data_IF_904102966624
#
_entry.id   IF_904102966624
#
_cell.length_a   1.000
_cell.length_b   1.000
_cell.length_c   1.000
_cell.angle_alpha   90.00
_cell.angle_beta   90.00
_cell.angle_gamma   90.00
#
_symmetry.space_group_name_H-M   'P 1'
#
loop_
_entity.id
_entity.type
_entity.pdbx_description
1 polymer ?
#
# COMPACT_ATOMS: atom_id res chain seq x y z
N UNK A 1 10.74 -9.98 -0.38
CA UNK A 1 9.47 -10.52 0.42
C UNK A 1 9.03 -10.00 1.54
N UNK A 2 8.57 -8.97 1.59
CA UNK A 2 8.03 -8.50 3.41
C UNK A 2 6.66 -8.46 3.16
N UNK A 3 6.20 -9.95 3.62
CA UNK A 3 5.06 -10.27 3.94
C UNK A 3 4.78 -9.07 5.23
N UNK A 4 3.54 -8.71 5.83
CA UNK A 4 2.78 -8.13 6.68
C UNK A 4 2.91 -9.03 7.78
N UNK A 5 4.39 -9.96 8.04
CA UNK A 5 4.18 -10.77 9.39
C UNK A 5 4.46 -10.00 10.66
N UNK A 6 3.86 -10.79 11.54
CA UNK A 6 4.46 -9.95 12.72
C UNK A 6 5.89 -10.07 13.00
N UNK A 7 6.32 -9.10 13.81
CA UNK A 7 7.98 -8.98 13.96
C UNK A 7 8.42 -10.05 14.61
N UNK A 8 9.38 -10.54 14.92
CA UNK A 8 10.36 -11.75 15.41
C UNK A 8 9.81 -10.94 17.46
N UNK A 9 9.95 -10.14 17.56
CA UNK A 9 9.14 -9.38 18.98
C UNK A 9 7.74 -10.35 19.62
N UNK A 10 6.76 -9.41 18.19
CA UNK A 10 5.57 -9.72 18.34
C UNK A 10 4.84 -11.75 18.60
N UNK A 11 5.93 -12.03 17.46
CA UNK A 11 5.77 -13.81 17.79
C UNK A 11 6.12 -14.21 18.96
N UNK A 12 6.99 -13.98 19.51
CA UNK A 12 7.90 -13.95 20.66
C UNK A 12 6.75 -14.00 22.03
N UNK A 13 6.03 -12.64 21.73
CA UNK A 13 5.01 -12.20 22.51
C UNK A 13 3.75 -13.12 22.46
N UNK A 14 3.12 -13.28 21.27
CA UNK A 14 2.29 -14.21 20.97
C UNK A 14 2.43 -15.81 21.78
N UNK A 15 3.54 -16.03 21.49
CA UNK A 15 3.90 -17.44 21.74
C UNK A 15 4.17 -17.52 23.47
N UNK A 16 4.63 -16.16 24.30
CA UNK A 16 4.65 -16.45 25.86
C UNK A 16 2.99 -16.62 26.40
N UNK A 17 1.94 -15.66 25.53
CA UNK A 17 0.50 -16.00 25.60
C UNK A 17 -0.06 -17.06 25.86
N UNK A 18 0.44 -17.89 24.82
CA UNK A 18 0.06 -18.77 24.32
C UNK A 18 -0.13 -20.06 25.42
N UNK A 19 1.29 -20.11 25.90
CA UNK A 19 1.96 -20.50 26.70
C UNK A 19 1.43 -20.58 28.01
N UNK A 20 1.66 -19.43 28.59
CA UNK A 20 1.32 -18.95 29.68
C UNK A 20 0.00 -18.08 29.79
N UNK A 21 -0.60 -17.76 29.43
CA UNK A 21 -1.76 -16.93 29.68
C UNK A 21 -3.30 -17.46 30.84
N UNK A 22 -3.53 -16.47 31.11
CA UNK A 22 -3.56 -15.06 31.10
C UNK A 22 -2.18 -14.55 31.75
N UNK A 23 -1.44 -13.87 31.28
CA UNK A 23 -0.16 -13.24 31.64
C UNK A 23 -0.25 -11.36 31.91
N UNK A 24 0.41 -10.97 32.79
CA UNK A 24 0.26 -9.55 32.79
C UNK A 24 1.37 -9.11 31.65
N UNK A 25 1.47 -7.43 31.22
CA UNK A 25 2.49 -7.17 30.24
C UNK A 25 4.17 -6.82 30.86
N UNK A 26 3.83 -6.66 32.59
CA UNK A 26 4.91 -6.77 33.40
C UNK A 26 5.91 -8.23 33.25
N UNK A 27 5.55 -9.52 33.54
CA UNK A 27 5.60 -10.67 33.14
C UNK A 27 6.19 -10.87 31.59
N UNK A 28 5.49 -10.45 30.85
CA UNK A 28 6.30 -10.80 29.32
C UNK A 28 7.14 -9.50 29.07
N UNK A 29 7.06 -8.56 29.73
CA UNK A 29 8.31 -7.64 29.56
C UNK A 29 9.55 -8.40 30.65
N UNK A 30 9.50 -8.54 31.29
CA UNK A 30 10.57 -9.61 32.35
C UNK A 30 11.05 -10.64 31.48
N UNK A 31 10.27 -11.67 30.83
CA UNK A 31 10.83 -12.92 29.88
C UNK A 31 11.10 -12.89 28.73
N UNK A 32 10.76 -11.46 28.00
CA UNK A 32 11.83 -10.91 27.31
C UNK A 32 13.10 -9.91 27.65
N UNK A 33 13.05 -9.61 28.73
CA UNK A 33 14.50 -8.42 29.22
C UNK A 33 14.13 -7.68 28.37
N UNK A 34 13.05 -6.56 28.41
CA UNK A 34 12.49 -5.25 28.08
C UNK A 34 11.75 -4.38 29.16
N UNK A 35 11.71 -3.62 29.04
CA UNK A 35 10.56 -2.23 29.62
C UNK A 35 9.15 -3.07 29.29
N UNK A 36 7.91 -2.84 29.97
CA UNK A 36 6.91 -2.36 29.79
C UNK A 36 6.42 -1.63 28.60
N UNK A 37 7.03 -0.85 28.67
CA UNK A 37 7.01 0.73 27.72
C UNK A 37 7.40 0.58 26.64
N UNK A 38 7.86 -0.22 26.12
CA UNK A 38 9.10 -0.56 24.59
C UNK A 38 7.90 -2.02 24.43
N UNK A 39 6.82 -2.63 25.01
CA UNK A 39 6.14 -3.81 24.80
C UNK A 39 4.09 -2.90 24.21
N UNK A 40 4.19 -1.67 24.85
CA UNK A 40 3.27 -1.01 24.25
C UNK A 40 2.36 -1.23 23.12
N UNK A 41 3.27 -0.35 22.13
CA UNK A 41 2.99 -0.63 20.71
C UNK A 41 2.69 -2.00 20.34
N UNK A 42 4.05 -3.00 20.70
CA UNK A 42 3.67 -4.38 20.11
C UNK A 42 1.98 -5.15 20.82
N UNK A 43 2.12 -4.98 21.94
CA UNK A 43 1.05 -5.53 22.99
C UNK A 43 -0.07 -5.02 22.26
N UNK A 44 -0.88 -3.52 21.58
CA UNK A 44 -1.65 -3.03 20.97
C UNK A 44 -2.05 -3.76 19.87
N UNK A 45 -0.73 -3.85 18.74
CA UNK A 45 -0.70 -4.29 17.27
C UNK A 45 -1.57 -5.57 17.68
N UNK A 46 -1.10 -6.47 18.59
CA UNK A 46 -1.60 -8.13 18.61
C UNK A 46 -2.76 -7.99 19.28
N UNK A 47 -3.19 -6.85 20.19
CA UNK A 47 -4.66 -6.99 20.75
C UNK A 47 -5.66 -6.70 19.16
N UNK A 48 -4.99 -5.36 18.70
CA UNK A 48 -6.27 -5.07 17.10
C UNK A 48 -5.93 -6.31 16.16
N UNK A 49 -5.10 -6.67 16.14
CA UNK A 49 -5.22 -8.20 15.46
C UNK A 49 -5.75 -9.11 15.58
N UNK A 50 -6.37 -9.19 16.86
CA UNK A 50 -7.19 -9.93 17.25
C UNK A 50 -6.35 -11.26 18.03
N UNK A 51 -5.03 -11.34 17.80
CA UNK A 51 -4.54 -12.24 18.19
C UNK A 51 -4.07 -12.34 20.03
N UNK A 52 -4.26 -11.62 20.44
CA UNK A 52 -4.15 -11.18 21.58
C UNK A 52 -5.97 -10.42 22.35
N UNK A 53 -6.45 -10.75 23.64
CA UNK A 53 -7.32 -9.96 24.53
C UNK A 53 -6.46 -9.31 25.23
N UNK A 54 -7.24 -8.33 26.16
CA UNK A 54 -6.54 -7.59 27.20
C UNK A 54 -8.08 -7.36 27.98
N UNK A 55 -7.51 -8.07 29.75
CA UNK A 55 -8.93 -8.02 30.52
C UNK A 55 -7.83 -7.35 31.49
N UNK A 56 -8.98 -5.90 32.40
CA UNK A 56 -8.60 -5.12 33.22
C UNK A 56 -8.42 -6.56 34.65
N UNK A 57 -7.15 -6.43 35.16
CA UNK A 57 -6.49 -7.03 36.30
C UNK A 57 -6.13 -8.35 36.24
N UNK A 58 -6.90 -9.05 35.13
CA UNK A 58 -6.36 -10.09 34.35
C UNK A 58 -4.72 -10.48 33.82
N UNK A 59 -4.87 -9.32 32.41
CA UNK A 59 -3.78 -9.47 32.01
C UNK A 59 -4.06 -9.72 30.50
N UNK A 60 -3.27 -9.98 29.43
CA UNK A 60 -3.19 -10.58 28.24
C UNK A 60 -3.62 -12.45 27.95
N UNK A 61 -4.44 -12.62 27.29
CA UNK A 61 -4.44 -14.37 26.45
C UNK A 61 -4.80 -14.31 25.57
N UNK A 62 -4.41 -15.49 24.69
CA UNK A 62 -4.51 -15.80 23.50
C UNK A 62 -5.43 -16.12 23.11
N UNK A 63 -6.35 -15.76 22.03
CA UNK A 63 -7.90 -15.55 21.69
C UNK A 63 -8.04 -17.16 21.03
N UNK A 64 -7.16 -17.21 20.57
CA UNK A 64 -6.76 -18.93 19.35
C UNK A 64 -7.70 -18.21 18.29
N UNK A 65 -8.15 -16.93 17.96
CA UNK A 65 -7.90 -16.37 16.49
C UNK A 65 -6.72 -16.31 15.76
N UNK A 66 -6.42 -16.54 14.88
CA UNK A 66 -5.70 -15.96 14.00
C UNK A 66 -6.36 -15.12 12.79
N UNK A 67 -6.75 -14.12 13.69
CA UNK A 67 -7.40 -13.68 12.27
C UNK A 67 -6.64 -12.61 11.62
N UNK A 68 -5.70 -12.18 12.04
CA UNK A 68 -4.77 -11.43 11.18
C UNK A 68 -4.18 -12.35 10.33
N UNK A 69 -4.12 -13.83 10.83
CA UNK A 69 -2.74 -14.72 9.71
C UNK A 69 -4.32 -14.99 8.66
N UNK A 70 -5.17 -15.33 9.11
CA UNK A 70 -6.89 -15.49 7.94
C UNK A 70 -6.99 -14.78 7.49
N UNK A 71 -7.21 -13.42 7.51
CA UNK A 71 -6.88 -12.12 6.55
C UNK A 71 -5.98 -11.99 5.80
N UNK A 72 -4.42 -12.39 6.05
CA UNK A 72 -3.14 -12.36 5.09
C UNK A 72 -3.47 -13.36 4.50
N UNK A 73 -3.51 -14.24 4.43
CA UNK A 73 -4.10 -15.49 3.50
C UNK A 73 -5.17 -15.21 2.67
N UNK A 74 -6.19 -14.71 3.07
CA UNK A 74 -6.95 -14.20 1.99
C UNK A 74 -6.51 -13.32 1.26
N UNK A 75 -6.13 -12.12 1.85
CA UNK A 75 -5.78 -11.00 0.84
C UNK A 75 -4.58 -11.52 -0.18
N UNK A 76 -3.71 -12.25 0.61
CA UNK A 76 -2.17 -13.17 -0.53
C UNK A 76 -2.92 -13.42 -1.70
N UNK A 77 -4.06 -14.46 -1.29
CA UNK A 77 -4.51 -15.35 -2.44
C UNK A 77 -5.17 -14.57 -3.64
N UNK A 78 -5.49 -13.06 -3.52
CA UNK A 78 -5.58 -12.29 -4.10
C UNK A 78 -5.38 -11.59 -4.76
N UNK A 79 -4.75 -11.58 -6.40
CA UNK A 79 -4.41 -11.02 -7.01
C UNK A 79 -4.50 -10.14 -7.99
N UNK A 80 -3.06 -8.96 -8.72
CA UNK A 80 -3.47 -8.19 -9.23
C UNK A 80 -4.67 -8.20 -10.10
N UNK A 81 -5.15 -8.84 -10.91
CA UNK A 81 -5.62 -9.38 -12.26
C UNK A 81 -7.28 -9.61 -11.80
N UNK A 82 -7.40 -9.89 -10.56
CA UNK A 82 -9.12 -9.80 -9.73
C UNK A 82 -9.56 -8.74 -9.50
N UNK A 83 -8.70 -7.42 -9.50
CA UNK A 83 -8.67 -6.16 -9.13
C UNK A 83 -8.86 -4.84 -10.08
N UNK A 84 -8.13 -5.54 -11.57
CA UNK A 84 -7.91 -4.81 -12.48
C UNK A 84 -9.24 -4.42 -13.24
N UNK A 85 -9.37 -2.94 -13.49
CA UNK A 85 -10.33 -2.37 -14.22
C UNK A 85 -10.18 -2.27 -15.55
N UNK A 86 -10.70 -1.70 -16.86
CA UNK A 86 -10.30 -1.44 -18.01
C UNK A 86 -10.07 0.51 -17.98
N UNK A 87 -8.80 0.00 -18.09
CA UNK A 87 -7.73 1.44 -18.38
C UNK A 87 -8.59 2.92 -19.46
N UNK A 88 -8.99 3.56 -18.15
CA UNK A 88 -8.67 5.10 -19.52
C UNK A 88 -7.94 5.61 -19.97
N UNK A 89 -7.30 6.11 -21.07
CA UNK A 89 -6.67 6.02 -22.09
C UNK A 89 -6.34 7.03 -22.60
N UNK A 90 -5.85 8.50 -23.23
CA UNK A 90 -5.74 8.94 -24.14
C UNK A 90 -4.15 8.90 -25.03
N UNK A 91 -4.10 9.41 -26.16
CA UNK A 91 -2.39 9.20 -27.44
C UNK A 91 -1.85 10.25 -26.77
N UNK A 92 -0.77 10.66 -26.83
CA UNK A 92 0.83 11.05 -26.23
C UNK A 92 0.55 12.45 -27.40
N UNK A 93 -0.03 12.52 -28.62
CA UNK A 93 -0.17 13.97 -29.66
C UNK A 93 -1.40 14.27 -28.84
N UNK A 94 -2.33 13.77 -27.75
CA UNK A 94 -3.50 14.85 -27.30
C UNK A 94 -3.36 16.05 -26.62
N UNK A 95 -3.81 17.23 -26.41
CA UNK A 95 -3.45 18.04 -25.59
C UNK A 95 -3.71 17.46 -24.01
N UNK A 96 -3.15 18.18 -23.05
CA UNK A 96 -3.64 18.14 -21.42
C UNK A 96 -4.82 19.18 -21.30
N UNK A 97 -5.62 19.72 -21.83
CA UNK A 97 -6.81 19.87 -21.72
C UNK A 97 -7.71 18.59 -22.47
N UNK A 98 -7.52 17.57 -23.32
CA UNK A 98 -7.94 16.42 -23.85
C UNK A 98 -8.22 15.77 -22.31
N UNK A 99 -6.86 15.60 -21.97
CA UNK A 99 -6.47 14.48 -20.90
C UNK A 99 -7.65 15.18 -19.34
N UNK A 100 -7.99 16.56 -19.92
CA UNK A 100 -9.00 17.28 -18.19
C UNK A 100 -10.02 16.35 -18.97
N UNK A 101 -10.73 16.83 -20.06
CA UNK A 101 -12.15 16.19 -20.62
C UNK A 101 -12.17 14.74 -20.54
N UNK A 102 -11.11 14.16 -20.57
CA UNK A 102 -11.35 12.50 -20.47
C UNK A 102 -11.27 12.04 -19.04
N UNK A 103 -10.87 12.86 -18.30
CA UNK A 103 -11.15 12.25 -17.09
C UNK A 103 -12.23 12.77 -16.33
N UNK A 104 -12.90 13.95 -17.11
CA UNK A 104 -14.71 14.27 -16.29
C UNK A 104 -15.35 13.34 -17.34
N UNK A 105 -15.42 12.99 -18.26
CA UNK A 105 -16.46 12.12 -18.84
C UNK A 105 -16.15 10.83 -18.38
N UNK A 106 -15.18 10.25 -17.77
CA UNK A 106 -14.99 9.16 -17.25
C UNK A 106 -15.22 8.76 -15.85
N UNK A 107 -15.45 9.83 -15.26
CA UNK A 107 -14.73 10.34 -13.85
C UNK A 107 -13.61 9.77 -13.11
N UNK A 108 -12.59 9.41 -13.76
CA UNK A 108 -11.20 9.32 -13.19
C UNK A 108 -10.28 10.46 -12.83
N UNK A 109 -9.56 10.06 -11.83
CA UNK A 109 -8.36 10.74 -11.49
C UNK A 109 -6.79 10.81 -12.06
N UNK A 110 -7.18 9.56 -13.05
CA UNK A 110 -5.86 9.31 -13.73
C UNK A 110 -5.98 8.66 -15.00
N UNK A 111 -5.31 8.97 -16.26
CA UNK A 111 -5.43 8.67 -17.24
C UNK A 111 -4.19 7.81 -17.70
N UNK A 112 -4.22 6.92 -18.47
CA UNK A 112 -2.74 6.28 -19.22
C UNK A 112 -2.31 6.97 -20.57
N UNK A 113 -1.48 7.12 -20.65
CA UNK A 113 -1.05 7.80 -22.04
C UNK A 113 -0.12 6.91 -22.91
N UNK A 114 -0.55 6.91 -23.73
CA UNK A 114 -0.37 5.81 -25.01
C UNK A 114 0.25 6.43 -26.25
N UNK A 115 1.36 5.84 -27.27
CA UNK A 115 1.81 6.03 -28.04
C UNK A 115 1.30 5.44 -28.86
N UNK A 116 1.34 6.13 -30.80
CA UNK A 116 1.03 5.37 -31.86
C UNK A 116 1.11 4.04 -31.83
N UNK A 117 1.70 3.64 -31.31
CA UNK A 117 1.81 1.83 -31.31
C UNK A 117 0.49 1.13 -30.29
N UNK A 118 -0.16 2.11 -29.24
CA UNK A 118 -0.85 1.61 -28.44
C UNK A 118 0.14 1.27 -27.30
N UNK A 119 1.07 1.54 -26.65
CA UNK A 119 2.01 1.16 -25.69
C UNK A 119 1.95 2.17 -25.14
N UNK A 120 2.07 1.70 -23.81
CA UNK A 120 1.74 2.61 -22.39
C UNK A 120 3.42 3.22 -22.51
N UNK A 121 3.58 4.37 -22.22
CA UNK A 121 4.33 5.50 -22.48
C UNK A 121 4.38 6.63 -20.73
N UNK A 122 3.24 6.46 -20.15
CA UNK A 122 2.79 7.15 -19.03
C UNK A 122 1.32 7.32 -18.55
N UNK A 123 1.47 7.72 -17.33
CA UNK A 123 0.05 8.23 -16.83
C UNK A 123 0.21 9.82 -16.19
N UNK A 124 -1.01 10.43 -16.82
CA UNK A 124 -0.80 12.13 -16.08
C UNK A 124 -2.48 11.74 -15.23
N UNK A 125 -1.89 12.44 -14.27
CA UNK A 125 -3.34 12.81 -13.51
C UNK A 125 -3.84 14.01 -12.91
N UNK A 126 -4.82 14.02 -11.94
CA UNK A 126 -5.20 15.72 -12.17
C UNK A 126 -4.30 16.31 -11.24
N UNK A 127 -3.25 15.94 -10.44
CA UNK A 127 -2.38 16.71 -9.54
C UNK A 127 -1.42 17.23 -10.82
N UNK A 128 -0.70 16.25 -11.87
CA UNK A 128 -0.44 16.67 -12.92
C UNK A 128 -0.51 17.70 -14.09
N UNK A 129 -1.61 17.87 -14.11
CA UNK A 129 -2.66 18.68 -15.10
C UNK A 129 -2.86 20.46 -13.81
N UNK A 130 -3.39 20.28 -12.77
CA UNK A 130 -3.42 21.29 -11.68
C UNK A 130 -1.47 21.83 -11.82
N UNK A 131 -1.15 21.00 -11.48
CA UNK A 131 0.66 21.43 -11.68
C UNK A 131 0.60 22.67 -12.67
N UNK A 132 0.58 21.87 -14.19
CA UNK A 132 1.26 22.74 -15.69
C UNK A 132 -0.01 23.86 -15.61
N UNK A 133 -1.25 23.54 -15.22
CA UNK A 133 -1.86 25.23 -15.18
C UNK A 133 -1.35 26.03 -14.06
N UNK A 134 -1.35 25.88 -13.24
CA UNK A 134 -0.70 26.90 -11.91
C UNK A 134 1.08 27.68 -12.95
N UNK A 135 1.79 26.35 -13.07
CA UNK A 135 3.47 26.44 -13.09
C UNK A 135 3.56 27.69 -14.53
N UNK A 136 2.83 27.58 -15.75
CA UNK A 136 2.84 27.78 -16.94
C UNK A 136 1.93 28.76 -17.97
N UNK A 137 1.20 29.51 -17.07
CA UNK A 137 -0.11 30.40 -17.10
C UNK A 137 0.02 30.43 -18.86
N UNK A 138 0.12 28.89 -19.90
CA UNK A 138 -0.58 28.80 -20.47
C UNK A 138 -1.53 27.85 -20.42
N UNK A 139 -2.35 28.00 -21.89
CA UNK A 139 -3.62 27.31 -22.52
C UNK A 139 -3.60 25.70 -22.30
N UNK A 140 -4.16 24.96 -21.38
CA UNK A 140 -3.61 23.73 -21.50
C UNK A 140 -4.08 22.89 -23.15
N UNK A 141 -4.89 23.47 -23.89
CA UNK A 141 -5.10 23.31 -25.10
C UNK A 141 -3.84 23.24 -25.64
N UNK A 142 -2.77 24.17 -25.81
CA UNK A 142 -1.41 24.18 -26.33
C UNK A 142 -0.20 23.16 -25.78
N UNK A 143 -0.69 22.24 -24.91
CA UNK A 143 0.68 22.03 -23.87
C UNK A 143 -0.24 20.45 -24.42
N UNK A 144 1.08 19.23 -24.69
CA UNK A 144 0.61 18.13 -25.19
C UNK A 144 0.49 17.15 -23.93
N UNK A 145 -0.23 16.05 -23.71
CA UNK A 145 0.05 15.91 -22.48
C UNK A 145 1.14 14.90 -22.08
N UNK A 146 2.48 14.61 -23.32
CA UNK A 146 3.37 13.81 -22.66
C UNK A 146 4.17 14.70 -22.20
N UNK A 147 4.35 15.85 -22.70
CA UNK A 147 5.01 17.45 -21.70
C UNK A 147 4.74 17.17 -20.05
N UNK A 148 3.56 16.70 -19.67
CA UNK A 148 3.07 16.91 -18.57
C UNK A 148 3.25 15.40 -17.60
N UNK A 149 2.81 14.40 -18.60
CA UNK A 149 2.79 13.16 -17.72
C UNK A 149 4.05 12.44 -16.90
N UNK A 150 3.49 11.92 -15.96
CA UNK A 150 4.63 10.78 -15.61
C UNK A 150 5.13 9.80 -16.24
N UNK A 151 5.90 9.75 -16.27
CA UNK A 151 6.98 8.30 -17.60
C UNK A 151 6.78 7.32 -17.16
N UNK A 152 6.58 6.00 -17.81
CA UNK A 152 6.72 4.81 -17.35
C UNK A 152 7.79 4.50 -16.59
N UNK A 153 8.96 4.98 -16.54
CA UNK A 153 10.34 4.79 -16.02
C UNK A 153 9.96 5.61 -14.89
N UNK A 154 9.14 5.90 -14.56
CA UNK A 154 9.35 6.48 -12.89
C UNK A 154 8.02 5.80 -12.43
N UNK A 155 7.14 5.00 -12.95
CA UNK A 155 6.50 4.52 -12.58
C UNK A 155 6.47 3.31 -11.46
N UNK A 156 5.92 2.31 -10.86
CA UNK A 156 5.80 1.14 -10.00
C UNK A 156 5.22 0.48 -10.82
N UNK A 157 5.06 -0.53 -11.66
CA UNK A 157 4.57 -1.63 -12.31
C UNK A 157 4.34 -2.75 -11.58
N UNK A 158 3.17 -3.63 -11.45
CA UNK A 158 3.33 -4.83 -11.02
C UNK A 158 2.49 -5.61 -12.21
N UNK A 159 2.85 -6.80 -12.22
CA UNK A 159 1.96 -8.21 -12.80
C UNK A 159 0.82 -8.60 -12.32
N UNK A 160 0.11 -9.28 -13.06
CA UNK A 160 -1.50 -9.93 -12.96
C UNK A 160 -1.42 -10.63 -11.78
N UNK A 161 0.13 -11.56 -11.84
CA UNK A 161 0.02 -12.38 -11.11
C UNK A 161 0.48 -12.24 -9.95
N UNK A 162 1.09 -11.00 -9.76
CA UNK A 162 1.23 -10.73 -8.31
C UNK A 162 0.12 -10.32 -6.95
N UNK A 163 0.55 -11.03 -5.80
CA UNK A 163 -0.66 -10.76 -4.95
C UNK A 163 -0.55 -9.17 -4.79
N UNK A 164 -2.17 -9.12 -4.22
CA UNK A 164 -2.80 -7.51 -4.16
C UNK A 164 -1.64 -6.78 -2.25
N UNK A 165 -1.21 -8.20 -1.53
CA UNK A 165 -0.61 -8.02 -0.72
C UNK A 165 1.11 -7.44 -0.47
N UNK A 166 1.60 -7.59 -2.03
CA UNK A 166 2.83 -7.26 -2.39
C UNK A 166 2.88 -6.22 -3.12
N UNK A 167 1.63 -6.02 -3.57
CA UNK A 167 1.39 -4.76 -4.80
C UNK A 167 1.41 -3.60 -3.60
N UNK A 168 0.55 -3.51 -2.39
CA UNK A 168 0.78 -2.75 -1.44
C UNK A 168 1.58 -2.34 -0.66
N UNK A 169 2.45 -3.34 -0.32
CA UNK A 169 3.52 -3.02 0.09
C UNK A 169 5.20 -2.43 -0.54
N UNK A 170 4.46 -2.39 -2.24
CA UNK A 170 5.73 -1.68 -2.96
C UNK A 170 5.08 0.21 -3.00
N UNK A 171 4.22 0.18 -3.39
CA UNK A 171 3.09 1.64 -3.15
C UNK A 171 3.47 2.51 -2.16
N UNK A 172 3.79 1.76 -0.67
CA UNK A 172 4.01 2.44 0.47
C UNK A 172 5.60 2.29 1.41
N UNK A 173 6.37 1.62 0.14
CA UNK A 173 8.06 1.82 0.54
C UNK A 173 8.33 3.16 0.39
N UNK A 174 9.10 3.99 1.11
CA UNK A 174 9.73 4.98 1.35
C UNK A 174 10.84 5.46 -0.25
N UNK A 175 10.55 6.61 -0.64
CA UNK A 175 11.49 6.69 -2.06
C UNK A 175 12.63 6.05 -2.75
N UNK A 176 12.96 5.86 -1.12
CA UNK A 176 14.92 5.65 -1.39
C UNK A 176 14.77 4.35 -1.41
N UNK A 177 13.79 3.46 -0.85
CA UNK A 177 14.01 1.69 -1.20
C UNK A 177 13.83 1.12 -2.41
N UNK A 178 12.78 2.40 -3.35
CA UNK A 178 12.52 2.24 -4.88
C UNK A 178 13.31 2.63 -5.57
N UNK A 179 14.83 2.79 -5.22
CA UNK A 179 16.00 3.23 -6.37
C UNK A 179 16.75 2.19 -6.18
N UNK A 180 16.72 1.30 -5.26
CA UNK A 180 17.75 0.46 -5.19
C UNK A 180 17.65 -1.49 -5.53
N UNK A 181 16.71 -1.31 -6.44
CA UNK A 181 16.26 -2.60 -7.36
C UNK A 181 16.16 -2.41 -8.83
N UNK A 182 17.07 -1.06 -9.33
CA UNK A 182 17.36 -1.44 -10.83
C UNK A 182 18.38 -2.55 -11.07
#
# INVERSE_FOLDING_TARGET
MRTISLSNRQKRIAEIVRQDGPITGEHIAERLNVTRAALRSDLAILVMGGILDARPKVGYYFTGKNTLGMLMEEISGILVRDLQSVPVAVNQDKSAYEAVVTMFLEDVGTVFVLDEAGLLVGVVSRKDLLKAAINNGSDLREIPVVMVMTPLSKLIVVKQEDSVAVSYTHLRAPRDMRRSRM
#
